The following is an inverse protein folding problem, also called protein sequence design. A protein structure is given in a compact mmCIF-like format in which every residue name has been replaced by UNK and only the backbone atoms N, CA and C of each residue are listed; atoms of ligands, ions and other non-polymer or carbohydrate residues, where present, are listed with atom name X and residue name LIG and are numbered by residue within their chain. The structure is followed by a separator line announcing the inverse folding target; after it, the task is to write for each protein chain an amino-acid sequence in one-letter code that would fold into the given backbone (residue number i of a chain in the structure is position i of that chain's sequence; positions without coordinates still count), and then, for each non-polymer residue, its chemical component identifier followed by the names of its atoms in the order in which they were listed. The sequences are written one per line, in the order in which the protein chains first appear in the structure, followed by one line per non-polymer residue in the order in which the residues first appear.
data_IF_931811729189
#
_entry.id   IF_931811729189
#
_cell.length_a   1.000
_cell.length_b   1.000
_cell.length_c   1.000
_cell.angle_alpha   90.00
_cell.angle_beta   90.00
_cell.angle_gamma   90.00
#
_symmetry.space_group_name_H-M   'P 1'
#
loop_
_entity.id
_entity.type
_entity.pdbx_description
1 polymer ?
#
# COMPACT_ATOMS: atom_id res chain seq x y z
N UNK A 1 -54.34 14.78 6.15
CA UNK A 1 -53.56 14.63 5.00
C UNK A 1 -52.12 15.40 4.67
N UNK A 2 -52.24 16.77 4.36
CA UNK A 2 -50.64 17.64 4.98
C UNK A 2 -49.72 17.11 5.22
N UNK A 3 -49.93 16.76 7.40
CA UNK A 3 -49.31 16.40 7.92
C UNK A 3 -48.07 15.13 8.09
N UNK A 4 -48.91 14.28 7.20
CA UNK A 4 -48.80 12.98 7.10
C UNK A 4 -47.39 13.03 5.86
N UNK A 5 -47.61 14.02 4.90
CA UNK A 5 -46.55 13.93 4.13
C UNK A 5 -45.67 14.97 4.38
N UNK A 6 -45.37 15.71 4.91
CA UNK A 6 -44.09 16.64 6.26
C UNK A 6 -43.14 15.56 6.80
N UNK A 7 -44.90 14.62 7.78
CA UNK A 7 -43.60 13.40 8.96
C UNK A 7 -43.15 12.24 7.68
N UNK A 8 -43.60 11.82 6.07
CA UNK A 8 -42.58 11.01 5.03
C UNK A 8 -41.51 11.97 4.50
N UNK A 9 -41.33 12.91 4.66
CA UNK A 9 -40.66 14.00 4.06
C UNK A 9 -39.52 13.57 4.92
N UNK A 10 -39.73 14.21 5.87
CA UNK A 10 -38.59 14.22 7.11
C UNK A 10 -38.06 13.39 7.48
N UNK A 11 -38.84 11.75 7.63
CA UNK A 11 -38.06 10.14 8.11
C UNK A 11 -37.53 10.13 6.50
N UNK A 12 -37.83 10.49 5.90
CA UNK A 12 -37.22 10.19 4.15
C UNK A 12 -35.55 10.99 4.16
N UNK A 13 -35.49 12.05 4.25
CA UNK A 13 -34.68 12.97 4.62
C UNK A 13 -33.64 12.61 5.82
N UNK A 14 -33.96 12.16 6.97
CA UNK A 14 -32.97 11.97 7.72
C UNK A 14 -32.57 10.25 7.41
N UNK A 15 -33.33 9.62 7.21
CA UNK A 15 -32.98 8.22 5.91
C UNK A 15 -31.66 8.58 5.53
N UNK A 16 -31.91 9.26 4.32
CA UNK A 16 -30.56 9.83 3.41
C UNK A 16 -29.58 10.45 4.01
N UNK A 17 -29.69 10.85 5.01
CA UNK A 17 -28.35 11.74 6.04
C UNK A 17 -27.26 10.52 6.17
N UNK A 18 -28.53 9.84 6.87
CA UNK A 18 -27.60 8.48 7.82
C UNK A 18 -26.97 7.77 6.78
N UNK A 19 -27.81 7.43 5.88
CA UNK A 19 -26.63 6.39 4.21
C UNK A 19 -25.93 7.48 4.28
N UNK A 20 -25.94 8.58 4.30
CA UNK A 20 -24.38 9.54 3.20
C UNK A 20 -23.18 9.81 4.49
N UNK A 21 -23.61 9.53 6.06
CA UNK A 21 -22.95 9.67 6.95
C UNK A 21 -22.18 7.47 7.02
N UNK A 22 -22.54 6.68 6.65
CA UNK A 22 -22.39 5.41 6.64
C UNK A 22 -21.32 5.04 5.70
N UNK A 23 -21.60 6.01 4.86
CA UNK A 23 -20.16 6.12 3.53
C UNK A 23 -19.14 6.80 3.74
N UNK A 24 -18.83 7.63 4.79
CA UNK A 24 -17.65 8.20 5.04
C UNK A 24 -16.30 6.71 4.58
N UNK A 25 -15.46 7.11 4.00
CA UNK A 25 -14.55 5.92 3.93
C UNK A 25 -13.73 6.54 5.48
N UNK A 26 -14.00 5.30 6.40
CA UNK A 26 -12.99 4.80 7.13
C UNK A 26 -11.17 5.38 6.75
N UNK A 27 -10.95 6.39 7.66
CA UNK A 27 -10.12 6.50 7.31
C UNK A 27 -8.40 6.22 7.81
N UNK A 28 -8.32 4.95 6.94
CA UNK A 28 -7.53 4.25 7.51
C UNK A 28 -5.96 4.70 7.27
N UNK A 29 -5.46 4.61 8.46
CA UNK A 29 -3.80 5.31 8.29
C UNK A 29 -3.01 5.02 6.62
N UNK A 30 -3.03 5.48 5.90
CA UNK A 30 -2.42 5.97 4.86
C UNK A 30 -0.45 5.11 5.03
N UNK A 31 -0.18 3.85 4.44
CA UNK A 31 0.60 3.23 5.18
C UNK A 31 1.31 3.95 3.75
N UNK A 32 2.61 5.16 4.10
CA UNK A 32 3.37 5.39 3.41
C UNK A 32 5.24 4.77 3.48
N UNK A 33 5.72 4.88 2.00
CA UNK A 33 6.81 4.58 2.00
C UNK A 33 7.70 5.69 1.99
N UNK A 34 6.92 6.59 2.33
CA UNK A 34 8.08 8.29 2.41
C UNK A 34 9.14 8.24 3.24
N UNK A 35 9.08 7.63 4.41
CA UNK A 35 9.92 7.47 5.60
C UNK A 35 11.49 6.68 5.18
N UNK A 36 11.23 5.94 4.26
CA UNK A 36 11.95 5.03 3.69
C UNK A 36 12.68 5.38 2.39
N UNK A 37 12.78 7.12 1.97
CA UNK A 37 13.04 7.60 0.84
C UNK A 37 14.26 7.32 1.05
N UNK A 38 15.26 7.15 -0.40
CA UNK A 38 16.15 7.09 -0.05
C UNK A 38 17.38 6.01 -1.06
N UNK A 39 18.24 6.56 -0.31
CA UNK A 39 19.44 4.48 -1.45
C UNK A 39 20.30 4.13 -0.64
N UNK A 40 20.40 2.81 0.14
CA UNK A 40 20.95 2.13 0.99
C UNK A 40 22.05 1.13 0.23
N UNK A 41 23.35 1.02 0.68
CA UNK A 41 24.09 0.03 0.61
C UNK A 41 23.52 -1.53 0.78
N UNK A 42 23.68 -2.24 0.59
CA UNK A 42 23.60 -3.79 1.15
C UNK A 42 24.50 -4.73 0.56
N UNK A 43 24.70 -5.89 1.46
CA UNK A 43 25.43 -7.19 1.33
C UNK A 43 24.32 -8.25 0.96
N UNK A 44 24.20 -9.20 -0.13
CA UNK A 44 23.41 -10.40 0.11
C UNK A 44 24.30 -11.97 -0.34
N UNK A 45 23.88 -12.89 0.47
CA UNK A 45 24.85 -14.18 0.40
C UNK A 45 23.67 -15.28 0.21
N UNK A 46 24.27 -15.91 -0.61
CA UNK A 46 23.12 -17.19 -0.83
C UNK A 46 23.56 -18.05 -2.05
N UNK A 47 22.96 -18.93 -2.44
CA UNK A 47 23.27 -19.98 -3.79
C UNK A 47 22.41 -18.90 -5.06
N UNK A 48 23.51 -19.50 -5.88
CA UNK A 48 22.57 -19.38 -7.37
C UNK A 48 22.69 -20.87 -7.95
N UNK A 49 21.51 -21.02 -8.52
CA UNK A 49 21.47 -22.42 -9.20
C UNK A 49 21.84 -22.16 -10.87
N UNK A 50 22.72 -23.59 -10.94
CA UNK A 50 23.35 -23.12 -12.10
C UNK A 50 23.03 -24.69 -13.26
N UNK A 51 22.19 -26.13 -12.25
CA UNK A 51 21.70 -26.35 -13.09
C UNK A 51 21.17 -27.19 -12.36
N UNK A 52 19.43 -27.94 -12.79
CA UNK A 52 18.88 -29.04 -11.77
C UNK A 52 19.13 -29.33 -10.18
N UNK A 53 19.45 -29.27 -9.33
CA UNK A 53 20.06 -29.30 -8.30
C UNK A 53 21.28 -29.54 -7.95
N UNK A 54 21.68 -28.59 -8.75
CA UNK A 54 23.30 -28.03 -8.15
C UNK A 54 23.35 -26.67 -8.17
N UNK A 55 23.88 -26.22 -6.58
CA UNK A 55 24.00 -24.50 -6.21
C UNK A 55 25.14 -24.41 -6.13
N UNK A 56 25.72 -23.18 -6.49
CA UNK A 56 26.71 -22.52 -6.61
C UNK A 56 26.92 -21.19 -4.99
N UNK A 57 27.47 -21.43 -4.59
CA UNK A 57 27.22 -20.31 -3.20
C UNK A 57 28.00 -18.79 -4.17
N UNK A 58 27.21 -17.69 -3.59
CA UNK A 58 27.45 -16.82 -4.50
C UNK A 58 27.36 -15.50 -3.25
N UNK A 59 28.02 -14.29 -3.27
CA UNK A 59 27.82 -13.52 -2.85
C UNK A 59 27.81 -11.82 -3.71
N UNK A 60 27.08 -11.07 -3.26
CA UNK A 60 26.98 -9.98 -3.59
C UNK A 60 26.66 -8.52 -3.23
N UNK A 61 27.49 -7.63 -3.25
CA UNK A 61 27.01 -6.04 -2.65
C UNK A 61 26.74 -5.05 -3.56
N UNK A 62 25.52 -4.44 -3.60
CA UNK A 62 24.52 -3.99 -4.16
C UNK A 62 24.05 -2.04 -3.28
N UNK A 63 23.40 -1.52 -4.24
CA UNK A 63 22.85 -0.42 -3.54
C UNK A 63 21.23 -0.44 -4.44
N UNK A 64 20.46 -0.02 -3.30
CA UNK A 64 18.71 -0.05 -3.63
C UNK A 64 18.67 0.92 -3.11
N UNK A 65 17.65 1.75 -4.20
CA UNK A 65 16.72 2.89 -4.27
C UNK A 65 15.47 3.05 -4.12
N UNK A 66 14.31 3.49 -2.91
CA UNK A 66 12.96 3.88 -2.78
C UNK A 66 13.01 4.96 -3.14
N UNK A 67 12.05 5.23 -4.14
CA UNK A 67 11.67 6.74 -3.95
C UNK A 67 10.68 7.42 -3.28
N UNK A 68 10.25 6.48 -2.47
CA UNK A 68 8.83 7.14 -1.51
C UNK A 68 7.85 7.22 -2.01
N UNK A 69 7.39 6.75 -2.82
CA UNK A 69 5.72 6.47 -3.69
C UNK A 69 5.59 5.16 -4.15
N UNK A 70 6.60 4.10 -3.86
CA UNK A 70 6.57 2.65 -3.80
C UNK A 70 7.44 2.26 -5.27
N UNK A 71 7.96 3.01 -5.64
CA UNK A 71 9.28 2.36 -6.68
C UNK A 71 10.36 2.22 -5.66
N UNK A 72 11.20 0.86 -6.34
CA UNK A 72 11.77 0.54 -5.69
C UNK A 72 13.07 0.07 -6.97
N UNK A 73 14.16 0.51 -7.66
CA UNK A 73 15.76 0.09 -7.87
C UNK A 73 16.70 -0.20 -7.24
N UNK A 74 17.15 -1.03 -8.45
CA UNK A 74 18.75 -1.51 -7.84
C UNK A 74 19.82 -1.67 -8.76
N UNK A 75 20.90 -2.09 -8.09
CA UNK A 75 22.35 -2.76 -8.66
C UNK A 75 23.21 -3.29 -8.09
N UNK A 76 23.43 -4.59 -8.39
CA UNK A 76 24.74 -5.12 -7.52
C UNK A 76 25.60 -5.98 -8.28
N UNK A 77 26.71 -6.05 -7.86
CA UNK A 77 28.02 -7.06 -8.62
C UNK A 77 28.14 -7.93 -8.88
N UNK A 78 27.00 -8.76 -9.37
CA UNK A 78 26.91 -9.72 -10.18
C UNK A 78 25.68 -10.23 -11.10
#
# INVERSE_FOLDING_TARGET
MKTNLVARATLAAVGLALFIFMSLPAQATQCSLASVAGSYGYTASGFVAIAPGTFVPAAAAGRVTFDGNGHVNGTQTR
#
